data_IF_674977495837
#
_entry.id   IF_674977495837
#
_cell.length_a   1.000
_cell.length_b   1.000
_cell.length_c   1.000
_cell.angle_alpha   90.00
_cell.angle_beta   90.00
_cell.angle_gamma   90.00
#
_symmetry.space_group_name_H-M   'P 1'
#
loop_
_entity.id
_entity.type
_entity.pdbx_description
1 polymer ?
#
# COMPACT_ATOMS: atom_id res chain seq x y z
N UNK A 1 24.18 -11.49 12.83
CA UNK A 1 22.94 -11.23 13.00
C UNK A 1 22.11 -12.05 12.77
N UNK A 2 20.81 -12.29 13.63
CA UNK A 2 19.77 -12.94 13.46
C UNK A 2 18.59 -12.25 11.97
N UNK A 3 18.60 -13.28 10.61
CA UNK A 3 17.71 -12.62 10.35
C UNK A 3 16.39 -12.37 10.80
N UNK A 4 15.80 -11.21 10.05
CA UNK A 4 14.55 -10.43 10.39
C UNK A 4 13.77 -11.41 9.64
N UNK A 5 12.89 -12.48 10.89
CA UNK A 5 11.66 -13.35 10.27
C UNK A 5 10.80 -12.78 9.51
N UNK A 6 10.18 -13.69 8.27
CA UNK A 6 9.60 -12.56 7.43
C UNK A 6 7.49 -13.05 8.54
N UNK A 7 6.80 -12.12 8.32
CA UNK A 7 5.63 -12.05 8.84
C UNK A 7 4.67 -13.40 9.29
N UNK A 8 4.99 -14.25 8.12
CA UNK A 8 4.34 -15.23 8.20
C UNK A 8 4.68 -16.79 9.16
N UNK A 9 6.25 -16.44 9.36
CA UNK A 9 7.10 -16.98 10.19
C UNK A 9 7.01 -16.73 11.32
N UNK A 10 6.11 -15.38 11.73
CA UNK A 10 5.93 -15.31 13.17
C UNK A 10 4.48 -15.88 14.18
N UNK A 11 4.33 -16.52 13.39
CA UNK A 11 2.63 -17.23 13.64
C UNK A 11 1.63 -16.21 13.53
N UNK A 12 0.35 -16.98 14.00
CA UNK A 12 -0.95 -16.07 13.70
C UNK A 12 -1.00 -14.54 14.23
N UNK A 13 -1.94 -13.64 13.42
CA UNK A 13 -1.78 -12.49 13.80
C UNK A 13 -3.20 -12.65 14.56
N UNK A 14 -3.22 -12.13 15.49
CA UNK A 14 -4.69 -12.04 16.59
C UNK A 14 -5.79 -11.43 16.25
N UNK A 15 -6.52 -12.00 16.06
CA UNK A 15 -8.85 -11.56 16.03
C UNK A 15 -8.59 -11.93 14.44
N UNK A 16 -7.83 -12.56 13.55
CA UNK A 16 -7.65 -12.99 12.21
C UNK A 16 -8.02 -14.61 11.93
N UNK A 17 -9.40 -14.58 11.23
CA UNK A 17 -9.75 -16.26 10.90
C UNK A 17 -8.66 -16.79 10.39
N UNK A 18 -8.58 -18.28 10.85
CA UNK A 18 -7.32 -18.86 10.12
C UNK A 18 -7.26 -18.76 8.85
N UNK A 19 -8.58 -18.93 7.91
CA UNK A 19 -8.23 -18.80 6.67
C UNK A 19 -7.60 -17.95 5.89
N UNK A 20 -8.26 -16.55 6.97
CA UNK A 20 -7.43 -15.21 6.47
C UNK A 20 -6.23 -14.80 6.77
N UNK A 21 -5.19 -15.91 7.50
CA UNK A 21 -4.27 -15.59 8.07
C UNK A 21 -3.52 -14.80 6.87
N UNK A 22 -2.89 -15.63 5.70
CA UNK A 22 -2.40 -15.22 4.98
C UNK A 22 -2.52 -14.26 4.22
N UNK A 23 -3.68 -13.24 3.78
CA UNK A 23 -4.07 -12.21 3.70
C UNK A 23 -3.31 -11.21 4.72
N UNK A 24 -3.40 -11.76 5.69
CA UNK A 24 -2.69 -10.45 6.81
C UNK A 24 -1.40 -10.67 6.89
N UNK A 25 -1.01 -11.66 7.20
CA UNK A 25 0.97 -11.92 6.69
C UNK A 25 0.93 -11.24 5.83
N UNK A 26 0.49 -11.21 4.45
CA UNK A 26 1.14 -10.67 3.34
C UNK A 26 0.80 -8.96 3.54
N UNK A 27 -0.33 -8.43 3.71
CA UNK A 27 -0.60 -6.91 4.26
C UNK A 27 0.88 -6.55 4.93
N UNK A 28 0.50 -6.98 6.19
CA UNK A 28 1.82 -6.64 7.03
C UNK A 28 3.59 -6.58 6.62
N UNK A 29 3.39 -7.50 5.87
CA UNK A 29 4.67 -8.21 5.14
C UNK A 29 5.27 -7.21 4.07
N UNK A 30 4.13 -6.90 3.24
CA UNK A 30 4.37 -5.37 2.78
C UNK A 30 4.59 -3.97 3.31
N UNK A 31 3.52 -4.06 4.26
CA UNK A 31 3.44 -2.61 5.04
C UNK A 31 4.61 -2.90 5.14
N UNK A 32 5.70 -3.87 5.98
CA UNK A 32 7.08 -3.47 7.54
C UNK A 32 8.28 -3.59 5.37
N UNK A 33 8.12 -3.78 4.36
CA UNK A 33 9.26 -4.08 3.29
C UNK A 33 8.70 -2.19 2.49
N UNK A 34 7.76 -1.80 2.05
CA UNK A 34 7.94 -0.27 1.73
C UNK A 34 7.84 0.35 3.30
N UNK A 35 7.83 0.42 4.32
CA UNK A 35 8.59 1.05 4.84
C UNK A 35 9.88 1.02 5.02
N UNK A 36 10.71 -0.14 5.02
CA UNK A 36 12.14 -0.50 4.85
C UNK A 36 12.60 0.01 3.72
N UNK A 37 12.02 0.06 2.52
CA UNK A 37 12.66 0.31 0.94
C UNK A 37 12.46 2.03 0.47
N UNK A 38 11.44 2.11 1.34
CA UNK A 38 11.23 3.57 0.56
C UNK A 38 11.48 4.61 1.73
N UNK A 39 12.50 4.35 2.47
CA UNK A 39 13.21 4.73 4.19
C UNK A 39 14.57 5.81 2.94
N UNK A 40 14.21 7.10 3.13
CA UNK A 40 15.41 8.13 2.57
C UNK A 40 15.12 7.93 0.61
N UNK A 41 14.22 7.26 0.42
CA UNK A 41 14.02 6.82 -0.91
C UNK A 41 13.74 8.16 -1.70
N UNK A 42 14.89 8.58 -2.82
CA UNK A 42 14.74 9.82 -3.18
C UNK A 42 13.46 10.49 -3.95
N UNK A 43 13.62 11.71 -3.82
CA UNK A 43 12.58 12.76 -4.27
C UNK A 43 11.83 12.29 -5.41
N UNK A 44 12.91 12.97 -6.30
CA UNK A 44 13.17 13.19 -7.25
C UNK A 44 12.70 12.01 -8.63
N UNK A 45 13.14 10.89 -7.52
CA UNK A 45 12.93 9.66 -8.40
C UNK A 45 11.49 8.62 -8.22
N UNK A 46 10.48 9.48 -7.52
CA UNK A 46 8.95 9.15 -7.18
C UNK A 46 7.91 8.86 -8.75
N UNK A 47 8.25 9.40 -9.16
CA UNK A 47 7.82 9.74 -10.62
C UNK A 47 8.71 9.68 -11.75
N UNK A 48 9.78 9.22 -11.69
CA UNK A 48 10.72 8.58 -12.78
C UNK A 48 9.64 7.54 -13.56
N UNK A 49 9.64 6.94 -14.76
CA UNK A 49 9.10 5.94 -15.33
C UNK A 49 10.15 5.08 -16.25
N UNK A 50 10.74 4.29 -15.32
CA UNK A 50 11.62 3.59 -16.26
C UNK A 50 11.55 2.57 -17.21
N UNK A 51 11.86 2.68 -18.28
CA UNK A 51 11.42 1.82 -19.75
C UNK A 51 9.90 1.97 -20.01
N UNK A 52 9.77 3.35 -19.36
CA UNK A 52 8.52 3.47 -19.76
C UNK A 52 6.89 3.11 -18.81
N UNK A 53 7.47 2.56 -17.62
CA UNK A 53 6.57 1.43 -17.22
C UNK A 53 5.72 2.50 -15.69
N UNK A 54 5.20 1.49 -14.91
CA UNK A 54 5.00 2.44 -14.05
C UNK A 54 6.09 2.95 -13.11
N UNK A 55 5.54 4.11 -12.23
CA UNK A 55 6.85 4.98 -11.58
C UNK A 55 6.29 4.19 -10.25
N UNK A 56 7.43 4.45 -9.26
CA UNK A 56 7.17 4.17 -7.90
C UNK A 56 6.17 4.69 -7.16
N UNK A 57 5.79 6.10 -7.23
CA UNK A 57 4.63 6.90 -6.91
C UNK A 57 3.60 6.26 -7.38
N UNK A 58 3.16 5.61 -8.58
CA UNK A 58 2.42 5.16 -9.00
C UNK A 58 1.96 4.02 -8.34
N UNK A 59 3.11 2.94 -7.98
CA UNK A 59 2.37 1.84 -7.18
C UNK A 59 2.36 2.13 -5.82
N UNK A 60 2.81 3.03 -5.08
CA UNK A 60 2.67 3.43 -4.32
C UNK A 60 0.92 4.08 -3.24
N UNK A 61 0.66 4.76 -4.89
CA UNK A 61 -0.87 5.35 -4.95
C UNK A 61 -1.56 4.02 -5.05
N UNK A 62 -1.29 3.40 -5.64
CA UNK A 62 -2.00 1.96 -6.20
C UNK A 62 -2.29 0.93 -5.23
N UNK A 63 -0.89 0.91 -4.47
CA UNK A 63 -1.26 -0.14 -3.54
C UNK A 63 -2.15 -0.14 -2.20
N UNK A 64 -2.23 1.23 -2.13
CA UNK A 64 -3.65 1.68 -0.93
C UNK A 64 -4.52 2.05 -1.51
N UNK A 65 -5.01 2.54 -2.85
CA UNK A 65 -5.58 2.65 -3.23
C UNK A 65 -6.69 0.74 -4.05
N UNK A 66 -6.35 0.25 -4.33
CA UNK A 66 -6.60 -0.89 -4.91
C UNK A 66 -6.68 -1.58 -3.49
N UNK A 67 -6.21 -2.07 -2.66
CA UNK A 67 -6.35 -2.43 -1.19
C UNK A 67 -8.16 -1.89 -0.54
N UNK A 68 -7.91 -0.51 -0.94
CA UNK A 68 -9.04 0.00 -0.24
C UNK A 68 -10.63 -0.30 -1.22
N UNK A 69 -9.98 -0.11 -2.45
CA UNK A 69 -11.52 -0.80 -3.41
C UNK A 69 -11.98 -2.25 -3.37
N UNK A 70 -10.79 -3.31 -3.30
CA UNK A 70 -11.07 -4.76 -3.34
C UNK A 70 -12.08 -4.88 -2.24
N UNK A 71 -12.07 -3.87 -0.76
CA UNK A 71 -12.81 -4.23 0.21
C UNK A 71 -13.93 -3.93 0.14
N UNK A 72 -14.04 -2.53 -0.75
CA UNK A 72 -15.42 -2.14 -1.24
C UNK A 72 -16.03 -3.01 -1.46
N UNK A 73 -15.27 -3.68 -2.45
CA UNK A 73 -16.28 -4.89 -3.43
C UNK A 73 -16.76 -5.80 -2.71
N UNK A 74 -16.00 -6.06 -1.76
CA UNK A 74 -16.14 -7.43 -1.03
C UNK A 74 -17.17 -7.16 -0.30
N UNK A 75 -17.70 -6.00 0.27
CA UNK A 75 -19.02 -5.80 0.58
C UNK A 75 -20.38 -5.69 -0.35
N UNK A 76 -19.70 -5.60 -1.65
CA UNK A 76 -21.27 -5.79 -2.14
C UNK A 76 -21.41 -3.88 -2.56
N UNK A 77 -20.03 -3.61 -2.58
CA UNK A 77 -20.44 -1.74 -2.13
C UNK A 77 -19.76 -1.21 -3.55
N UNK A 78 -20.91 0.06 -4.40
CA UNK A 78 -20.33 0.52 -5.14
C UNK A 78 -18.89 1.44 -4.46
N UNK A 79 -18.18 2.06 -5.51
CA UNK A 79 -16.70 2.87 -5.56
C UNK A 79 -17.37 4.57 -5.16
N UNK A 80 -16.95 4.57 -3.67
CA UNK A 80 -17.40 6.29 -3.00
C UNK A 80 -16.82 7.36 -4.40
N UNK A 81 -16.97 8.38 -4.74
CA UNK A 81 -16.38 9.73 -5.20
C UNK A 81 -15.02 9.83 -4.96
N UNK A 82 -14.66 9.66 -3.62
CA UNK A 82 -13.38 9.67 -3.14
C UNK A 82 -12.18 8.61 -3.94
N UNK A 83 -13.18 7.56 -3.82
CA UNK A 83 -12.19 6.55 -4.35
C UNK A 83 -11.87 6.44 -5.98
N UNK A 84 -13.25 7.05 -6.38
CA UNK A 84 -12.59 7.41 -7.93
C UNK A 84 -11.64 8.89 -7.90
N UNK A 85 -12.00 9.47 -7.25
CA UNK A 85 -10.49 10.79 -7.57
C UNK A 85 -9.46 9.97 -7.20
N UNK A 86 -9.25 9.07 -6.39
CA UNK A 86 -7.55 8.19 -5.94
C UNK A 86 -7.76 7.95 -7.28
N UNK A 87 -8.49 7.18 -7.63
CA UNK A 87 -8.43 6.44 -9.12
C UNK A 87 -7.83 6.91 -9.84
N UNK A 88 -8.91 7.92 -10.51
CA UNK A 88 -8.07 9.18 -11.62
C UNK A 88 -6.76 9.94 -11.25
N UNK A 89 -6.19 9.83 -9.72
CA UNK A 89 -5.10 10.45 -9.10
C UNK A 89 -3.53 9.42 -9.87
N UNK A 90 -3.83 8.10 -9.68
CA UNK A 90 -3.19 7.08 -10.08
C UNK A 90 -1.97 6.98 -11.14
N UNK A 91 -0.92 7.28 -10.82
CA UNK A 91 0.55 7.94 -11.92
C UNK A 91 0.89 9.23 -11.80
N UNK A 92 -0.28 10.48 -11.46
CA UNK A 92 -0.04 11.80 -10.96
C UNK A 92 0.79 12.28 -9.78
N UNK A 93 1.47 12.98 -9.92
CA UNK A 93 1.81 14.13 -8.89
C UNK A 93 0.45 14.99 -8.19
N UNK A 94 0.85 15.22 -6.81
CA UNK A 94 -0.59 16.51 -6.48
C UNK A 94 -0.36 17.51 -7.01
N UNK A 95 -1.41 18.61 -7.09
CA UNK A 95 -1.23 19.73 -6.93
C UNK A 95 0.08 20.76 -6.46
N UNK A 96 0.44 19.86 -4.77
CA UNK A 96 1.25 20.86 -3.96
C UNK A 96 2.70 20.02 -4.33
N UNK A 97 2.64 18.94 -4.45
CA UNK A 97 3.68 17.65 -5.25
C UNK A 97 3.53 16.60 -3.42
N UNK A 98 3.30 15.23 -3.81
CA UNK A 98 3.46 14.32 -2.79
C UNK A 98 4.94 14.45 -2.05
N UNK A 99 5.35 13.79 -0.76
CA UNK A 99 6.35 13.54 0.07
C UNK A 99 6.25 12.15 0.14
N UNK A 100 7.75 11.85 -0.56
CA UNK A 100 7.39 9.99 -0.34
C UNK A 100 6.85 9.34 1.15
N UNK A 101 6.92 10.39 2.23
CA UNK A 101 6.15 9.96 3.35
C UNK A 101 4.35 9.71 3.31
N UNK A 102 4.40 10.74 2.30
CA UNK A 102 2.65 10.87 2.33
C UNK A 102 1.70 9.53 1.85
N UNK A 103 2.39 8.98 0.73
CA UNK A 103 2.39 8.07 -0.09
C UNK A 103 2.38 6.27 1.08
N UNK A 104 3.14 6.02 1.49
CA UNK A 104 3.37 5.39 2.85
C UNK A 104 2.89 5.47 3.85
N UNK A 105 2.39 6.29 4.20
CA UNK A 105 1.59 6.64 5.37
C UNK A 105 0.20 6.42 4.69
N UNK A 106 0.05 6.74 3.74
CA UNK A 106 -1.90 6.56 2.96
C UNK A 106 -1.75 4.81 2.92
N UNK A 107 -0.61 4.29 2.63
CA UNK A 107 -0.43 2.41 2.40
C UNK A 107 -1.42 2.15 4.04
N UNK A 108 -0.04 2.91 5.00
CA UNK A 108 -0.28 2.21 6.21
C UNK A 108 -1.57 2.34 7.14
N UNK A 109 -2.12 3.17 6.54
CA UNK A 109 -3.50 3.86 7.15
C UNK A 109 -4.52 2.86 6.71
N UNK A 110 -4.27 1.94 5.16
CA UNK A 110 -5.53 1.56 4.78
C UNK A 110 -5.30 0.12 4.59
N UNK A 111 -3.47 -0.44 5.57
CA UNK A 111 -3.83 -1.72 5.87
C UNK A 111 -4.00 -1.80 7.07
N UNK A 112 -4.42 -1.12 8.30
CA UNK A 112 -4.79 -0.41 9.39
C UNK A 112 -6.52 -0.87 9.39
N UNK A 113 -6.88 -0.18 8.15
CA UNK A 113 -8.85 -0.23 8.12
C UNK A 113 -8.81 -2.01 7.43
N UNK A 114 -7.90 -2.47 7.05
CA UNK A 114 -7.84 -4.24 6.21
C UNK A 114 -7.44 -4.85 7.50
N UNK A 115 -7.51 -4.60 8.76
CA UNK A 115 -6.76 -5.65 9.82
C UNK A 115 -8.21 -5.56 10.52
#
# INVERSE_FOLDING_TARGET
MAQKLEVWQRGPVPNVTPILQPVAHALLQAREEINEYMLDYPLEKLWVRPAGMASVGFHLQHLSGVLDRVFTYAKGQPLSEFQFQQLSEEGNDSTSGYKVSDLINRYNLQVDKAM
#
